data_IF_777068225019
#
_entry.id   IF_777068225019
#
_cell.length_a   1.000
_cell.length_b   1.000
_cell.length_c   1.000
_cell.angle_alpha   90.00
_cell.angle_beta   90.00
_cell.angle_gamma   90.00
#
_symmetry.space_group_name_H-M   'P 1'
#
loop_
_entity.id
_entity.type
_entity.pdbx_description
1 polymer ?
#
# COMPACT_ATOMS: atom_id res chain seq x y z
N UNK A 1 17.04 8.44 22.79
CA UNK A 1 15.87 8.72 22.16
C UNK A 1 15.63 7.73 20.99
N UNK A 2 14.89 6.77 21.32
CA UNK A 2 15.20 5.49 20.32
C UNK A 2 13.97 5.28 19.55
N UNK A 3 14.31 5.71 18.31
CA UNK A 3 13.13 5.03 17.09
C UNK A 3 12.19 4.10 17.41
N UNK A 4 10.87 4.06 17.79
CA UNK A 4 10.40 2.13 17.88
C UNK A 4 10.54 1.46 16.72
N UNK A 5 11.65 1.26 16.49
CA UNK A 5 12.01 0.13 15.69
C UNK A 5 10.83 -0.96 15.45
N UNK A 6 10.35 -1.02 14.13
CA UNK A 6 9.87 -1.66 13.30
C UNK A 6 8.65 -2.82 14.47
N UNK A 7 7.36 -2.67 13.85
CA UNK A 7 6.39 -3.41 13.77
C UNK A 7 4.56 -2.60 13.28
N UNK A 8 4.77 -2.48 12.12
CA UNK A 8 3.83 -2.25 11.37
C UNK A 8 3.36 -3.17 9.82
N UNK A 9 3.66 -4.08 10.07
CA UNK A 9 3.80 -4.90 8.81
C UNK A 9 2.65 -5.95 9.20
N UNK A 10 1.83 -5.51 9.84
CA UNK A 10 0.39 -6.51 9.65
C UNK A 10 -0.09 -5.98 8.67
N UNK A 11 -0.39 -6.54 8.03
CA UNK A 11 -1.40 -6.67 6.44
C UNK A 11 -1.80 -5.71 5.45
N UNK A 12 -0.72 -5.39 5.22
CA UNK A 12 -0.70 -4.04 4.41
C UNK A 12 -0.70 -5.21 2.81
N UNK A 13 -1.09 -4.30 1.63
CA UNK A 13 -0.99 -4.90 0.11
C UNK A 13 0.56 -5.34 -0.39
N UNK A 14 1.06 -5.55 -1.04
CA UNK A 14 1.91 -5.54 -1.60
C UNK A 14 2.50 -4.15 -2.59
N UNK A 15 1.38 -3.68 -3.17
CA UNK A 15 1.04 -2.57 -4.06
C UNK A 15 1.44 -1.43 -2.55
N UNK A 16 0.91 -1.07 -2.06
CA UNK A 16 0.66 -0.21 -1.11
C UNK A 16 2.16 -0.11 -0.49
N UNK A 17 2.84 -0.81 0.40
CA UNK A 17 3.93 -0.89 0.76
C UNK A 17 5.22 -0.29 -0.75
N UNK A 18 5.09 -0.74 -1.98
CA UNK A 18 5.44 -0.51 -2.85
C UNK A 18 5.44 0.85 -2.94
N UNK A 19 4.75 1.22 -2.91
CA UNK A 19 3.94 2.89 -3.62
C UNK A 19 4.66 3.84 -2.13
N UNK A 20 4.54 3.29 -1.13
CA UNK A 20 4.99 4.08 0.02
C UNK A 20 6.65 4.28 0.06
N UNK A 21 7.33 2.98 0.07
CA UNK A 21 8.61 3.28 -0.69
C UNK A 21 9.29 3.86 -1.85
N UNK A 22 8.23 4.27 -2.68
CA UNK A 22 8.93 5.28 -3.82
C UNK A 22 8.55 6.24 -3.35
N UNK A 23 7.12 6.58 -3.06
CA UNK A 23 7.18 7.81 -2.40
C UNK A 23 8.11 8.48 -1.55
N UNK A 24 8.67 7.77 -0.79
CA UNK A 24 9.81 8.41 0.55
C UNK A 24 10.98 8.07 -0.57
N UNK A 25 11.35 7.39 -1.70
CA UNK A 25 12.34 7.62 -2.04
C UNK A 25 12.58 8.95 -3.24
N UNK A 26 11.46 9.58 -3.78
CA UNK A 26 11.26 10.79 -4.76
C UNK A 26 11.03 12.10 -3.21
N UNK A 27 11.24 12.00 -2.21
CA UNK A 27 11.24 12.70 -0.90
C UNK A 27 9.45 13.43 -0.70
N UNK A 28 8.76 12.86 -0.85
CA UNK A 28 7.42 13.50 -0.71
C UNK A 28 7.13 12.72 1.05
N UNK A 29 6.81 13.90 1.49
CA UNK A 29 6.18 13.57 3.50
C UNK A 29 5.05 12.17 3.26
N UNK A 30 5.67 11.20 3.54
CA UNK A 30 4.59 9.95 4.11
C UNK A 30 5.06 9.95 5.65
N UNK A 31 4.06 10.04 6.43
CA UNK A 31 4.16 10.15 8.10
C UNK A 31 3.71 8.60 8.14
N UNK A 32 4.55 8.10 9.43
CA UNK A 32 4.51 6.93 10.05
C UNK A 32 2.35 6.45 10.54
N UNK A 33 1.78 7.42 10.58
CA UNK A 33 0.34 7.38 11.09
C UNK A 33 -0.67 7.92 9.63
N UNK A 34 -0.13 8.46 8.72
CA UNK A 34 -0.69 8.12 7.15
C UNK A 34 -0.48 6.75 7.09
N UNK A 35 0.52 6.40 6.91
CA UNK A 35 0.93 4.92 6.53
C UNK A 35 -0.12 3.83 6.98
N UNK A 36 0.40 4.57 8.53
CA UNK A 36 -0.63 3.02 9.37
C UNK A 36 -1.85 3.06 8.92
N UNK A 37 -2.50 4.02 8.71
CA UNK A 37 -4.29 4.19 8.21
C UNK A 37 -4.43 3.19 6.79
N UNK A 38 -3.78 3.18 5.83
CA UNK A 38 -3.64 2.44 4.79
C UNK A 38 -4.10 1.01 4.95
N UNK A 39 -3.79 0.35 5.92
CA UNK A 39 -4.35 -1.49 6.24
C UNK A 39 -6.14 -1.26 5.86
N UNK A 40 -5.78 -2.57 4.56
CA UNK A 40 -7.11 -2.97 4.12
C UNK A 40 -8.21 -3.31 4.91
N UNK A 41 -7.46 -3.97 6.62
CA UNK A 41 -7.72 -4.57 7.51
C UNK A 41 -8.23 -3.57 8.53
N UNK A 42 -7.61 -2.18 8.35
CA UNK A 42 -8.03 -1.44 9.90
C UNK A 42 -9.47 -1.23 9.93
N UNK A 43 -10.52 -1.58 9.16
CA UNK A 43 -12.21 -1.08 9.14
C UNK A 43 -12.76 -2.39 8.95
N UNK A 44 -13.17 -3.04 10.39
CA UNK A 44 -13.90 -3.48 10.34
C UNK A 44 -14.93 -4.16 9.73
N UNK A 45 -15.90 -3.08 8.62
CA UNK A 45 -17.01 -3.32 8.14
C UNK A 45 -16.38 -3.44 6.73
N UNK A 46 -15.49 -3.60 6.62
CA UNK A 46 -14.87 -4.29 5.09
C UNK A 46 -15.44 -5.82 5.03
N UNK A 47 -16.33 -6.88 5.22
CA UNK A 47 -16.69 -8.02 5.06
C UNK A 47 -15.69 -8.63 3.74
N UNK A 48 -14.29 -8.81 3.70
CA UNK A 48 -14.07 -10.05 2.57
C UNK A 48 -14.55 -11.16 3.23
N UNK A 49 -16.05 -11.08 2.91
CA UNK A 49 -16.91 -12.70 2.87
C UNK A 49 -16.68 -12.61 1.66
N UNK A 50 -16.20 -14.28 1.04
CA UNK A 50 -16.19 -14.38 0.00
C UNK A 50 -14.85 -15.60 -0.40
N UNK A 51 -14.58 -16.78 -1.43
CA UNK A 51 -13.85 -16.77 -1.91
C UNK A 51 -13.33 -16.07 -3.29
N UNK A 52 -12.33 -15.24 -3.40
CA UNK A 52 -12.36 -14.56 -4.16
C UNK A 52 -11.08 -14.83 -5.01
N UNK A 53 -11.37 -16.05 -6.37
CA UNK A 53 -10.63 -16.50 -7.43
C UNK A 53 -9.86 -15.02 -7.87
N UNK A 54 -9.06 -14.83 -8.08
CA UNK A 54 -8.90 -14.10 -9.24
C UNK A 54 -7.33 -15.20 -10.12
N UNK A 55 -7.62 -15.21 -10.92
CA UNK A 55 -6.92 -15.89 -12.52
C UNK A 55 -5.59 -14.78 -12.51
N UNK A 56 -5.28 -15.10 -12.13
CA UNK A 56 -3.58 -14.64 -11.70
C UNK A 56 -2.96 -14.46 -13.49
N UNK A 57 -3.10 -13.33 -14.10
CA UNK A 57 -1.95 -12.89 -15.49
C UNK A 57 -1.04 -13.31 -15.28
N UNK A 58 -0.20 -14.36 -16.43
CA UNK A 58 1.68 -14.52 -16.11
C UNK A 58 1.73 -13.25 -16.26
N UNK A 59 2.30 -12.65 -15.52
CA UNK A 59 2.51 -10.99 -14.81
C UNK A 59 4.41 -11.38 -14.75
N UNK A 60 5.01 -12.39 -15.05
CA UNK A 60 6.46 -12.15 -15.41
C UNK A 60 7.26 -11.82 -13.94
N UNK A 61 6.52 -12.24 -12.46
CA UNK A 61 6.94 -11.47 -11.51
C UNK A 61 6.69 -10.17 -11.42
N UNK A 62 6.66 -9.24 -12.43
CA UNK A 62 6.67 -8.05 -12.49
C UNK A 62 4.75 -7.19 -11.97
N UNK A 63 5.42 -6.29 -11.13
CA UNK A 63 4.21 -5.52 -10.55
C UNK A 63 3.39 -4.17 -11.55
N UNK A 64 2.22 -4.33 -11.65
CA UNK A 64 2.29 -3.13 -12.70
C UNK A 64 2.82 -1.79 -12.32
N UNK A 65 3.18 -0.84 -13.62
CA UNK A 65 3.62 0.30 -13.19
C UNK A 65 3.07 1.15 -12.16
N UNK A 66 3.62 2.09 -11.39
CA UNK A 66 3.04 3.06 -10.44
C UNK A 66 2.29 4.30 -11.03
N UNK A 67 1.61 5.20 -11.01
CA UNK A 67 1.16 6.23 -11.00
C UNK A 67 1.92 7.51 -10.60
N UNK A 68 1.90 8.15 -11.94
CA UNK A 68 2.75 9.54 -11.11
C UNK A 68 1.66 10.50 -10.01
N UNK A 69 2.36 10.62 -9.02
CA UNK A 69 1.81 11.29 -7.90
C UNK A 69 1.38 12.59 -7.98
N UNK A 70 2.08 13.20 -8.82
CA UNK A 70 1.47 14.52 -9.39
C UNK A 70 0.40 15.01 -10.24
N UNK A 71 0.28 13.45 -10.89
CA UNK A 71 -0.89 13.53 -12.38
C UNK A 71 -2.23 13.90 -11.78
N UNK A 72 -2.93 14.84 -11.60
CA UNK A 72 -4.49 15.26 -11.16
C UNK A 72 -5.17 13.87 -11.60
N UNK A 73 -5.93 13.46 -10.79
CA UNK A 73 -7.45 12.92 -10.87
C UNK A 73 -8.12 13.45 -11.98
N UNK A 74 -9.18 12.53 -13.02
CA UNK A 74 -9.56 12.79 -13.71
C UNK A 74 -11.12 13.22 -13.34
N UNK A 75 -11.73 14.07 -12.94
CA UNK A 75 -13.17 14.43 -12.44
C UNK A 75 -14.23 13.03 -13.04
#
# INVERSE_FOLDING_TARGET
>A
MSAPSGAAAGNRTVYIDRALTELRGHGHPVLDVDAAGLSPFIRTDIGIDGHYGFHLPELGGTHRQLRDPDTPDED
#
